data_IF_749786393541
#
_entry.id   IF_749786393541
#
_cell.length_a   1.000
_cell.length_b   1.000
_cell.length_c   1.000
_cell.angle_alpha   90.00
_cell.angle_beta   90.00
_cell.angle_gamma   90.00
#
_symmetry.space_group_name_H-M   'P 1'
#
loop_
_entity.id
_entity.type
_entity.pdbx_description
1 polymer ?
#
# COMPACT_ATOMS: atom_id res chain seq x y z
N UNK A 1 -1.05 4.21 -23.67
CA UNK A 1 -0.26 4.73 -22.67
C UNK A 1 -0.84 5.45 -21.64
N UNK A 2 -0.82 5.53 -20.32
CA UNK A 2 -0.87 6.05 -19.45
C UNK A 2 -0.37 7.39 -19.22
N UNK A 3 -0.69 8.66 -18.78
CA UNK A 3 -1.13 10.08 -19.10
C UNK A 3 0.34 10.65 -18.59
N UNK A 4 0.39 11.60 -18.51
CA UNK A 4 2.01 12.24 -18.30
C UNK A 4 2.24 12.23 -16.72
N UNK A 5 1.76 11.42 -16.03
CA UNK A 5 1.92 11.85 -14.28
C UNK A 5 1.37 10.29 -13.57
N UNK A 6 2.45 9.26 -14.28
CA UNK A 6 2.88 8.02 -13.25
C UNK A 6 4.38 8.07 -13.17
N UNK A 7 4.64 7.68 -11.90
CA UNK A 7 6.07 7.37 -11.67
C UNK A 7 5.91 5.26 -12.26
N UNK A 8 7.20 5.09 -12.77
CA UNK A 8 7.06 3.93 -13.21
C UNK A 8 8.13 2.96 -12.52
N UNK A 9 8.64 1.92 -11.60
CA UNK A 9 8.86 1.28 -11.14
C UNK A 9 9.59 0.34 -11.83
N UNK A 10 11.00 -0.25 -12.31
CA UNK A 10 11.23 -1.19 -13.79
C UNK A 10 11.76 -2.17 -12.53
N UNK A 11 11.59 -2.82 -11.44
CA UNK A 11 11.98 -3.69 -10.43
C UNK A 11 13.06 -3.92 -10.30
N UNK A 12 14.14 -3.21 -10.10
CA UNK A 12 15.60 -2.90 -9.99
C UNK A 12 15.94 -1.80 -9.21
N UNK A 13 16.24 -1.78 -7.88
CA UNK A 13 16.29 -1.04 -7.11
C UNK A 13 15.58 0.39 -7.71
N UNK A 14 14.11 0.52 -7.31
CA UNK A 14 13.17 1.24 -7.04
C UNK A 14 12.65 2.10 -6.17
N UNK A 15 12.82 2.90 -5.53
CA UNK A 15 11.75 3.55 -4.72
C UNK A 15 11.70 4.90 -4.65
N UNK A 16 10.62 5.46 -5.02
CA UNK A 16 10.59 7.32 -3.90
C UNK A 16 10.77 7.15 -2.57
N UNK A 17 11.39 7.88 -2.08
CA UNK A 17 12.22 8.11 -0.86
C UNK A 17 11.15 9.50 -0.62
N UNK A 18 10.17 9.49 0.46
CA UNK A 18 9.65 10.75 1.39
C UNK A 18 10.02 11.14 2.35
N UNK A 19 11.26 11.89 2.67
CA UNK A 19 11.53 12.34 3.93
C UNK A 19 10.60 12.55 5.09
N UNK A 20 10.32 11.83 6.32
CA UNK A 20 9.48 12.20 7.45
C UNK A 20 10.15 13.24 7.97
N UNK A 21 9.90 14.50 7.96
CA UNK A 21 10.68 16.14 8.58
C UNK A 21 9.63 16.09 9.42
N UNK A 22 10.28 15.90 11.02
CA UNK A 22 9.40 16.67 12.36
C UNK A 22 9.52 17.64 12.34
N UNK A 23 8.57 18.51 11.75
CA UNK A 23 9.04 20.43 11.41
C UNK A 23 7.56 20.57 11.66
N UNK A 24 6.56 20.37 12.18
CA UNK A 24 4.98 20.11 12.62
C UNK A 24 4.20 20.87 11.25
N UNK A 25 4.43 20.46 10.09
CA UNK A 25 3.85 20.90 8.41
C UNK A 25 3.59 19.60 7.53
N UNK A 26 4.55 18.64 8.14
CA UNK A 26 4.54 17.24 7.26
C UNK A 26 4.90 16.47 7.99
N UNK A 27 3.89 15.66 8.67
CA UNK A 27 4.47 14.98 10.04
C UNK A 27 3.51 13.47 9.57
N UNK A 28 4.30 12.25 9.09
CA UNK A 28 3.67 11.24 8.66
C UNK A 28 4.14 10.06 9.61
N UNK A 29 4.10 10.74 11.03
CA UNK A 29 4.74 9.93 11.75
C UNK A 29 3.59 9.45 12.02
N UNK A 30 4.00 7.51 13.16
CA UNK A 30 2.94 6.64 13.28
C UNK A 30 2.26 7.37 14.46
N UNK A 31 1.12 7.88 14.41
CA UNK A 31 -0.15 7.68 14.64
C UNK A 31 -0.65 6.76 15.16
N UNK A 32 -1.62 6.54 16.38
CA UNK A 32 -2.51 5.56 16.40
C UNK A 32 -3.86 5.88 16.19
N UNK A 33 -3.95 7.32 15.47
CA UNK A 33 -5.06 8.19 14.79
C UNK A 33 -5.63 7.02 13.22
N UNK A 34 -6.78 7.59 13.57
CA UNK A 34 -7.25 7.12 11.80
C UNK A 34 -6.81 7.78 10.47
N UNK A 35 -6.24 7.37 9.70
CA UNK A 35 -5.93 7.68 8.26
C UNK A 35 -6.32 6.82 7.09
N UNK A 36 -6.13 7.25 5.74
CA UNK A 36 -6.82 6.54 4.75
C UNK A 36 -5.04 6.69 3.87
N UNK A 37 -4.68 5.62 3.37
CA UNK A 37 -3.80 5.59 2.29
C UNK A 37 -4.72 5.14 0.88
N UNK A 38 -4.50 5.71 0.08
CA UNK A 38 -5.07 5.85 -1.51
C UNK A 38 -3.89 5.80 -2.56
N UNK A 39 -4.05 4.98 -3.54
CA UNK A 39 -3.05 4.62 -4.78
C UNK A 39 -3.35 4.37 -5.77
N UNK A 40 -2.83 4.74 -7.06
CA UNK A 40 -3.39 4.02 -8.26
C UNK A 40 -2.11 3.14 -8.77
N UNK A 41 -2.51 2.22 -8.94
CA UNK A 41 -1.25 1.26 -9.27
C UNK A 41 -1.73 0.51 -10.52
N UNK A 42 -0.57 0.13 -11.52
CA UNK A 42 -0.73 -0.59 -12.56
C UNK A 42 0.17 -1.80 -12.59
N UNK A 43 0.30 -3.21 -12.13
CA UNK A 43 1.38 -3.91 -12.00
C UNK A 43 1.19 -4.95 -13.50
N UNK A 44 2.65 -4.25 -13.89
CA UNK A 44 2.82 -5.32 -15.63
C UNK A 44 3.43 -6.88 -15.28
N UNK A 45 3.99 -7.08 -14.33
CA UNK A 45 4.08 -8.38 -13.82
C UNK A 45 3.89 -8.42 -12.23
N UNK A 46 3.30 -9.99 -11.91
CA UNK A 46 2.99 -10.31 -10.78
C UNK A 46 3.32 -11.55 -10.27
N UNK A 47 4.10 -12.07 -9.96
CA UNK A 47 5.15 -13.30 -9.44
C UNK A 47 4.64 -13.93 -8.74
N UNK A 48 4.52 -15.33 -8.49
CA UNK A 48 3.77 -16.05 -7.20
C UNK A 48 4.44 -16.46 -6.41
N UNK A 49 5.26 -15.97 -6.22
CA UNK A 49 6.57 -15.96 -4.82
C UNK A 49 6.66 -14.88 -4.09
N UNK A 50 6.57 -13.64 -4.83
CA UNK A 50 7.07 -12.41 -4.57
C UNK A 50 5.91 -11.87 -3.84
N UNK A 51 6.15 -10.77 -2.84
CA UNK A 51 5.18 -9.76 -2.20
C UNK A 51 5.73 -8.19 -2.86
N UNK A 52 5.27 -6.99 -3.28
CA UNK A 52 5.91 -6.03 -3.91
C UNK A 52 5.19 -4.77 -3.36
N UNK A 53 6.50 -4.35 -2.49
CA UNK A 53 5.98 -3.13 -1.21
C UNK A 53 5.27 -2.45 -2.50
N UNK A 54 4.06 -1.55 -2.46
CA UNK A 54 3.64 -0.23 -2.70
C UNK A 54 3.95 1.00 -1.59
N UNK A 55 3.47 0.92 -0.74
CA UNK A 55 3.65 1.77 0.40
C UNK A 55 4.38 1.36 2.03
N UNK A 56 5.51 1.32 2.05
CA UNK A 56 6.27 1.09 3.59
C UNK A 56 6.65 2.50 3.99
N UNK A 57 5.74 2.83 5.47
CA UNK A 57 6.79 3.27 6.70
C UNK A 57 6.52 2.62 7.94
N UNK A 58 7.63 2.62 8.31
CA UNK A 58 8.17 1.71 9.76
C UNK A 58 9.74 2.66 9.91
N UNK A 59 9.64 2.21 11.23
CA UNK A 59 10.74 2.61 11.99
C UNK A 59 11.34 1.20 11.90
N UNK A 60 12.61 0.58 12.36
CA UNK A 60 13.40 -1.09 12.30
C UNK A 60 13.08 -1.34 13.59
N UNK A 61 12.15 -1.10 14.20
CA UNK A 61 12.05 -1.67 15.59
C UNK A 61 10.30 -1.90 15.97
N UNK A 62 9.51 -1.81 15.86
CA UNK A 62 8.16 -2.60 16.09
C UNK A 62 6.85 -1.58 15.12
N UNK A 63 7.14 -0.52 15.16
CA UNK A 63 5.57 0.40 14.72
C UNK A 63 5.78 0.60 12.66
N UNK A 64 5.06 0.25 12.23
CA UNK A 64 5.20 0.76 10.99
C UNK A 64 3.39 0.48 10.56
N UNK A 65 3.37 0.43 9.32
CA UNK A 65 1.84 0.39 8.51
C UNK A 65 2.66 -0.02 6.85
N UNK A 66 1.72 -0.75 6.24
CA UNK A 66 2.39 -0.82 4.65
C UNK A 66 1.41 -1.40 4.40
N UNK A 67 1.30 -1.57 2.80
CA UNK A 67 0.65 -1.64 1.44
C UNK A 67 1.46 -2.30 0.96
N UNK A 68 0.90 -3.75 0.16
CA UNK A 68 1.68 -4.26 -0.52
C UNK A 68 0.67 -5.13 -1.43
N UNK A 69 1.09 -5.83 -2.77
CA UNK A 69 0.87 -6.95 -3.57
C UNK A 69 1.31 -8.58 -3.18
N UNK A 70 0.66 -8.44 -2.90
CA UNK A 70 0.89 -10.57 -2.73
C UNK A 70 0.44 -11.06 -3.80
N UNK A 71 2.21 -11.58 -4.35
CA UNK A 71 2.29 -12.08 -5.74
C UNK A 71 1.56 -13.70 -5.54
N UNK A 72 1.55 -14.34 -4.08
CA UNK A 72 1.21 -15.22 -3.83
C UNK A 72 -0.96 -14.59 -3.63
N UNK A 73 -1.39 -15.22 -4.60
CA UNK A 73 -3.03 -14.99 -4.29
C UNK A 73 -3.37 -13.49 -4.97
N UNK A 74 -2.13 -12.74 -5.87
CA UNK A 74 -2.81 -11.58 -6.38
C UNK A 74 -3.90 -10.74 -6.09
N UNK A 75 -3.53 -10.62 -4.76
CA UNK A 75 -4.31 -9.63 -3.80
C UNK A 75 -3.69 -8.30 -2.81
N UNK A 76 -4.02 -7.36 -2.28
CA UNK A 76 -3.62 -6.40 -1.77
C UNK A 76 -3.43 -6.42 -0.59
N UNK A 77 -2.95 -6.26 0.30
CA UNK A 77 -2.60 -6.31 1.40
C UNK A 77 -2.30 -5.03 2.24
N UNK A 78 -2.81 -4.76 3.64
CA UNK A 78 -2.50 -3.61 4.22
C UNK A 78 -2.21 -3.92 5.70
N UNK A 79 -1.13 -3.41 6.37
CA UNK A 79 -0.96 -4.18 7.61
C UNK A 79 -0.24 -3.16 8.39
N UNK A 80 -1.17 -3.14 9.65
CA UNK A 80 -0.40 -2.33 10.70
C UNK A 80 0.11 -2.72 11.78
N UNK A 81 1.24 -2.11 12.58
CA UNK A 81 1.98 -2.75 13.97
C UNK A 81 1.87 -1.31 14.48
N UNK A 82 1.21 -1.65 15.84
CA UNK A 82 1.87 -0.68 17.15
C UNK A 82 2.22 -1.07 18.29
N UNK A 83 3.69 -0.97 18.12
CA UNK A 83 4.67 -1.17 18.72
C UNK A 83 4.92 -3.38 19.24
N UNK A 84 4.71 -3.49 20.13
CA UNK A 84 5.76 -5.11 20.36
C UNK A 84 4.55 -5.91 20.06
N UNK A 85 2.87 -5.51 20.00
CA UNK A 85 1.97 -6.78 19.71
C UNK A 85 2.46 -7.33 18.22
N UNK A 86 1.01 -8.31 17.80
CA UNK A 86 0.95 -8.21 16.24
C UNK A 86 0.58 -7.15 15.38
N UNK A 87 0.94 -7.91 13.91
CA UNK A 87 0.64 -6.77 12.95
C UNK A 87 -1.27 -7.30 12.82
N UNK A 88 -1.75 -6.29 12.47
CA UNK A 88 -3.16 -6.50 12.05
C UNK A 88 -3.09 -6.18 10.80
N UNK A 89 -3.80 -7.28 10.20
CA UNK A 89 -3.79 -7.26 8.86
C UNK A 89 -5.13 -7.09 7.77
N UNK A 90 -5.35 -6.79 6.89
CA UNK A 90 -6.60 -6.99 5.62
C UNK A 90 -6.21 -7.18 4.74
N UNK A 91 -6.73 -7.83 4.07
CA UNK A 91 -6.40 -8.22 2.32
C UNK A 91 -7.45 -8.01 1.75
N UNK A 92 -7.40 -7.56 0.14
CA UNK A 92 -8.19 -7.59 -0.71
C UNK A 92 -8.68 -9.14 -0.89
N UNK A 93 -9.73 -10.02 -1.59
CA UNK A 93 -10.20 -11.26 -2.46
C UNK A 93 -8.78 -11.27 -3.25
N UNK A 94 -9.16 -13.23 -3.04
CA UNK A 94 -7.79 -13.89 -4.00
C UNK A 94 -8.46 -13.27 -5.31
N UNK A 95 -7.18 -13.67 -6.12
CA UNK A 95 -7.10 -13.35 -7.88
C UNK A 95 -7.97 -11.33 -8.00
N UNK A 96 -7.90 -10.67 -6.95
CA UNK A 96 -8.72 -9.09 -7.32
C UNK A 96 -7.91 -8.43 -8.12
N UNK A 97 -6.16 -8.45 -8.46
CA UNK A 97 -5.35 -7.69 -9.55
C UNK A 97 -4.63 -8.42 -10.27
N UNK A 98 -5.36 -7.86 -11.51
CA UNK A 98 -4.80 -8.69 -12.62
C UNK A 98 -3.05 -7.59 -13.15
N UNK A 99 -2.21 -8.35 -13.96
CA UNK A 99 -1.43 -7.41 -14.94
C UNK A 99 -2.42 -6.59 -16.09
N UNK A 100 -1.20 -5.63 -16.36
CA UNK A 100 -1.83 -4.36 -17.12
C UNK A 100 -3.05 -4.03 -17.10
N UNK A 101 -3.38 -3.48 -15.50
CA UNK A 101 -5.45 -3.17 -15.28
C UNK A 101 -5.34 -2.11 -14.34
N UNK A 102 -5.26 -1.33 -14.49
CA UNK A 102 -5.35 0.27 -13.42
C UNK A 102 -6.18 0.08 -12.51
N UNK A 103 -5.66 0.29 -11.25
CA UNK A 103 -6.54 -0.41 -10.17
C UNK A 103 -6.37 1.20 -9.13
N UNK A 104 -7.49 1.42 -8.58
CA UNK A 104 -7.56 2.59 -7.23
C UNK A 104 -7.65 1.46 -5.79
N UNK A 105 -6.33 1.80 -5.45
CA UNK A 105 -6.62 1.10 -3.55
C UNK A 105 -6.60 2.04 -3.07
N UNK A 106 -7.54 1.88 -1.91
CA UNK A 106 -7.99 2.46 -0.83
C UNK A 106 -7.69 1.94 0.75
N UNK A 107 -7.13 2.02 1.27
CA UNK A 107 -6.62 1.78 2.70
C UNK A 107 -7.27 2.44 3.65
N UNK A 108 -8.43 2.27 4.52
CA UNK A 108 -8.68 2.78 5.69
C UNK A 108 -7.75 2.36 7.01
N UNK A 109 -7.41 3.14 7.88
CA UNK A 109 -7.44 2.66 9.69
C UNK A 109 -8.16 3.85 9.90
N UNK A 110 -9.16 3.07 10.73
CA UNK A 110 -10.05 3.73 11.75
C UNK A 110 -9.64 3.80 13.21
N UNK A 111 -9.05 4.69 13.81
CA UNK A 111 -8.81 4.23 15.42
C UNK A 111 -9.41 3.32 16.24
N UNK A 112 -10.75 3.66 16.08
CA UNK A 112 -12.10 3.89 16.46
C UNK A 112 -12.99 2.20 16.50
N UNK A 113 -12.90 2.00 15.49
CA UNK A 113 -14.00 0.73 15.01
C UNK A 113 -13.85 -0.06 13.78
N UNK A 114 -12.90 0.00 12.50
CA UNK A 114 -12.88 -0.54 11.57
C UNK A 114 -11.91 -0.49 10.85
N UNK A 115 -11.42 -1.40 9.80
CA UNK A 115 -10.00 -1.88 9.14
C UNK A 115 -10.80 -2.12 7.73
N UNK A 116 -10.55 -1.26 6.78
CA UNK A 116 -11.04 -1.52 5.36
C UNK A 116 -9.97 -1.07 4.30
N UNK A 117 -10.16 -2.31 3.08
CA UNK A 117 -9.22 -2.36 1.83
C UNK A 117 -10.19 -2.15 1.24
N UNK A 118 -10.67 -1.18 0.24
CA UNK A 118 -11.16 -1.69 -1.22
C UNK A 118 -10.77 -1.50 -2.24
N UNK A 119 -10.31 -1.60 -3.42
CA UNK A 119 -10.67 -2.01 -4.86
C UNK A 119 -11.92 -0.97 -5.40
N UNK A 120 -11.55 -0.43 -6.57
CA UNK A 120 -12.14 0.44 -7.58
C UNK A 120 -11.23 -0.21 -8.72
N UNK A 121 -11.52 -0.50 -9.53
CA UNK A 121 -10.83 -1.04 -11.04
C UNK A 121 -11.74 0.34 -11.86
N UNK A 122 -10.49 0.92 -12.51
CA UNK A 122 -11.24 1.54 -13.95
C UNK A 122 -11.40 1.06 -15.12
N UNK A 123 -12.60 1.34 -15.53
CA UNK A 123 -12.81 0.84 -17.50
C UNK A 123 -12.10 2.21 -17.98
N UNK A 124 -10.64 1.82 -18.10
CA UNK A 124 -10.69 3.14 -19.66
C UNK A 124 -11.27 2.52 -20.65
N UNK A 125 -12.11 3.64 -21.07
CA UNK A 125 -12.74 3.36 -22.47
C UNK A 125 -11.85 3.92 -23.27
#
# INVERSE_FOLDING_TARGET
MFGNYYLQFDGVDDCLRIDDISNNERDITFTAESFTIEVWINATTIEGSKNYAILYKGDSSTIYYELYLSGNGKSTYFGMRLGTGWTQWISSPTNSIQTNTLYHITAIWDEKYEKNVSLHQRADC
#
